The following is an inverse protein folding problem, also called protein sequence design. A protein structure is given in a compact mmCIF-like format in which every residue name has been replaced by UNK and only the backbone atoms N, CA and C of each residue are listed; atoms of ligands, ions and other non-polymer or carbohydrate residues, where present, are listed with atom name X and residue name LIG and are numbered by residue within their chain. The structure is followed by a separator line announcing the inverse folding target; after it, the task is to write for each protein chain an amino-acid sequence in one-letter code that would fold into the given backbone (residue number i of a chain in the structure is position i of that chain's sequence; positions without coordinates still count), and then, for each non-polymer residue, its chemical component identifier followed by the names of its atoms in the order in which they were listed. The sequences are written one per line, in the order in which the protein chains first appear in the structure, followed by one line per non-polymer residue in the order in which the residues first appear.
data_IF_487859029842
#
_entry.id   IF_487859029842
#
_cell.length_a   1.000
_cell.length_b   1.000
_cell.length_c   1.000
_cell.angle_alpha   90.00
_cell.angle_beta   90.00
_cell.angle_gamma   90.00
#
_symmetry.space_group_name_H-M   'P 1'
#
loop_
_entity.id
_entity.type
_entity.pdbx_description
1 polymer ?
#
# COMPACT_ATOMS: atom_id res chain seq x y z
N UNK A 1 -22.72 -4.60 -20.01
CA UNK A 1 -21.59 -3.83 -18.73
C UNK A 1 -20.34 -3.87 -20.78
N UNK A 2 -19.19 -3.65 -20.01
CA UNK A 2 -17.99 -2.99 -21.85
C UNK A 2 -18.31 -3.98 -22.77
N UNK A 3 -19.13 -4.69 -23.02
CA UNK A 3 -19.42 -5.47 -24.46
C UNK A 3 -20.95 -4.61 -25.39
N UNK A 4 -21.62 -3.84 -24.11
CA UNK A 4 -22.67 -3.57 -24.37
C UNK A 4 -23.83 -4.29 -24.03
N UNK A 5 -23.63 -6.33 -23.22
CA UNK A 5 -24.06 -6.97 -23.14
C UNK A 5 -25.06 -6.63 -21.56
N UNK A 6 -26.40 -7.19 -22.03
CA UNK A 6 -26.78 -7.21 -20.03
C UNK A 6 -26.05 -8.73 -19.60
N UNK A 7 -26.44 -8.19 -18.43
CA UNK A 7 -25.90 -9.06 -17.60
C UNK A 7 -26.94 -9.99 -16.53
N UNK A 8 -27.16 -10.92 -16.13
CA UNK A 8 -27.73 -11.77 -14.88
C UNK A 8 -26.93 -12.41 -14.21
N UNK A 9 -26.50 -11.77 -13.32
CA UNK A 9 -25.50 -11.67 -12.40
C UNK A 9 -26.25 -12.77 -10.97
N UNK A 10 -25.51 -13.07 -10.39
CA UNK A 10 -25.40 -13.72 -8.76
C UNK A 10 -25.13 -12.74 -7.86
N UNK A 11 -26.54 -12.42 -7.02
CA UNK A 11 -26.02 -11.29 -5.89
C UNK A 11 -24.99 -11.90 -4.91
N UNK A 12 -24.08 -12.31 -4.98
CA UNK A 12 -22.97 -13.08 -3.86
C UNK A 12 -21.38 -11.95 -4.49
N UNK A 13 -20.38 -12.30 -3.49
CA UNK A 13 -19.22 -11.74 -3.58
C UNK A 13 -19.36 -10.42 -4.26
N UNK A 14 -18.23 -9.84 -5.09
CA UNK A 14 -18.48 -8.44 -5.57
C UNK A 14 -18.96 -8.08 -6.55
N UNK A 15 -19.86 -9.14 -7.71
CA UNK A 15 -20.71 -8.99 -8.51
C UNK A 15 -21.38 -7.79 -8.27
N UNK A 16 -22.36 -7.29 -7.30
CA UNK A 16 -23.25 -6.43 -6.64
C UNK A 16 -23.06 -5.41 -7.15
N UNK A 17 -21.59 -4.83 -6.54
CA UNK A 17 -20.76 -4.08 -6.67
C UNK A 17 -20.81 -3.27 -8.16
N UNK A 18 -20.90 -3.98 -9.31
CA UNK A 18 -20.60 -4.25 -10.51
C UNK A 18 -22.00 -3.96 -11.03
N UNK A 19 -23.32 -4.20 -10.57
CA UNK A 19 -24.48 -4.25 -11.51
C UNK A 19 -25.67 -3.46 -10.23
N UNK A 20 -26.30 -2.61 -11.13
CA UNK A 20 -27.81 -1.87 -10.70
C UNK A 20 -28.50 -2.62 -10.85
N UNK A 21 -29.23 -3.59 -10.13
CA UNK A 21 -29.99 -4.02 -10.20
C UNK A 21 -31.64 -3.67 -11.24
N UNK A 22 -32.16 -4.62 -12.43
CA UNK A 22 -33.00 -3.60 -12.83
C UNK A 22 -32.41 -2.46 -14.09
N UNK A 23 -31.61 -1.93 -13.65
CA UNK A 23 -30.70 -0.86 -14.77
C UNK A 23 -29.52 -1.36 -15.64
N UNK A 24 -29.01 -1.88 -15.31
CA UNK A 24 -27.82 -2.04 -16.08
C UNK A 24 -27.76 -3.67 -16.27
N UNK A 25 -28.27 -4.30 -15.53
CA UNK A 25 -28.26 -5.76 -15.43
C UNK A 25 -29.20 -6.23 -14.66
N UNK A 26 -28.98 -7.75 -13.71
CA UNK A 26 -29.97 -8.41 -12.73
C UNK A 26 -28.93 -8.92 -11.82
N UNK A 27 -30.23 -8.73 -10.80
CA UNK A 27 -29.35 -9.70 -9.38
C UNK A 27 -30.32 -10.82 -9.17
N UNK A 28 -30.07 -11.79 -8.79
CA UNK A 28 -30.41 -12.98 -8.47
C UNK A 28 -29.81 -13.71 -7.81
N UNK A 29 -30.64 -13.81 -6.39
CA UNK A 29 -30.19 -14.68 -5.57
C UNK A 29 -29.51 -16.19 -5.85
N UNK A 30 -28.71 -16.49 -5.16
CA UNK A 30 -27.74 -18.13 -5.15
C UNK A 30 -28.64 -19.42 -4.96
N UNK A 31 -28.95 -19.83 -6.03
CA UNK A 31 -29.81 -21.51 -5.85
C UNK A 31 -31.02 -20.61 -6.47
N UNK A 32 -31.75 -19.53 -6.45
CA UNK A 32 -33.02 -19.13 -7.40
C UNK A 32 -32.74 -19.22 -9.05
N UNK A 33 -33.15 -20.66 -9.00
CA UNK A 33 -33.38 -21.13 -10.83
C UNK A 33 -34.73 -20.43 -11.56
N UNK A 34 -35.83 -20.17 -10.73
CA UNK A 34 -36.63 -19.27 -11.46
C UNK A 34 -36.65 -17.88 -11.62
N UNK A 35 -35.52 -17.20 -10.34
CA UNK A 35 -35.40 -15.63 -10.68
C UNK A 35 -34.47 -15.38 -11.52
N UNK A 36 -33.31 -16.67 -12.56
CA UNK A 36 -32.74 -16.76 -13.38
C UNK A 36 -33.70 -16.58 -14.80
N UNK A 37 -34.44 -17.66 -14.58
CA UNK A 37 -35.71 -18.09 -15.95
C UNK A 37 -36.31 -16.57 -16.19
N UNK A 38 -37.03 -15.81 -14.92
CA UNK A 38 -37.32 -14.88 -15.17
C UNK A 38 -36.43 -13.30 -15.89
N UNK A 39 -35.41 -13.07 -15.57
CA UNK A 39 -34.64 -12.58 -16.16
C UNK A 39 -34.36 -12.59 -17.62
N UNK A 40 -34.02 -13.96 -17.99
CA UNK A 40 -33.80 -14.28 -18.96
C UNK A 40 -34.74 -14.00 -19.65
N UNK A 41 -36.53 -14.44 -19.56
CA UNK A 41 -37.30 -14.44 -20.43
C UNK A 41 -37.50 -12.31 -20.62
N UNK A 42 -37.40 -11.90 -19.64
CA UNK A 42 -37.53 -10.25 -20.01
C UNK A 42 -36.44 -9.86 -21.08
N UNK A 43 -35.35 -11.01 -20.99
CA UNK A 43 -33.78 -10.29 -22.02
C UNK A 43 -34.26 -10.72 -23.31
N UNK A 44 -35.24 -11.55 -23.60
CA UNK A 44 -35.88 -11.86 -24.91
C UNK A 44 -36.48 -10.83 -25.57
N UNK A 45 -37.48 -9.70 -25.06
CA UNK A 45 -37.39 -8.31 -25.91
C UNK A 45 -35.98 -7.43 -25.80
N UNK A 46 -36.30 -7.68 -27.34
CA UNK A 46 -35.11 -7.24 -28.01
C UNK A 46 -34.68 -5.63 -27.78
N UNK A 47 -35.97 -4.61 -27.85
CA UNK A 47 -35.72 -3.38 -27.48
C UNK A 47 -35.57 -3.34 -26.21
N UNK A 48 -35.61 -4.02 -25.09
CA UNK A 48 -35.56 -3.40 -23.51
C UNK A 48 -34.14 -4.03 -23.36
N UNK A 49 -33.48 -5.33 -23.87
CA UNK A 49 -32.26 -5.55 -23.42
C UNK A 49 -31.19 -4.58 -24.20
N UNK A 50 -31.59 -4.10 -25.59
CA UNK A 50 -30.64 -3.15 -26.06
C UNK A 50 -30.63 -1.98 -24.98
N UNK A 51 -31.56 -1.51 -24.80
CA UNK A 51 -31.35 -0.30 -24.05
C UNK A 51 -30.78 -0.82 -22.77
N UNK A 52 -31.04 -1.53 -22.15
CA UNK A 52 -30.08 -2.15 -20.83
C UNK A 52 -28.68 -2.34 -21.21
N UNK A 53 -28.53 -2.74 -22.04
CA UNK A 53 -27.18 -2.80 -23.20
C UNK A 53 -26.25 -1.57 -23.37
N UNK A 54 -26.69 -0.48 -23.66
CA UNK A 54 -26.43 0.81 -23.76
C UNK A 54 -25.95 1.18 -22.20
N UNK A 55 -27.09 1.22 -21.17
CA UNK A 55 -26.74 1.61 -19.95
C UNK A 55 -25.56 1.32 -19.23
N UNK A 56 -25.69 -0.33 -19.53
CA UNK A 56 -24.71 -1.13 -18.98
C UNK A 56 -23.22 -0.81 -19.39
N UNK A 57 -23.19 -0.67 -20.76
CA UNK A 57 -22.06 0.24 -21.31
C UNK A 57 -21.55 1.29 -20.94
N UNK A 58 -22.50 2.29 -20.73
CA UNK A 58 -21.95 3.89 -19.90
C UNK A 58 -21.32 3.26 -18.30
N UNK A 59 -22.21 2.72 -17.84
CA UNK A 59 -21.66 2.31 -16.44
C UNK A 59 -19.72 2.01 -16.71
N UNK A 60 -19.77 0.80 -16.92
CA UNK A 60 -18.42 0.07 -17.37
C UNK A 60 -17.87 1.11 -18.28
N UNK A 61 -17.94 2.38 -18.70
CA UNK A 61 -16.81 2.93 -19.46
C UNK A 61 -16.48 4.24 -17.94
N UNK A 62 -16.87 4.25 -16.90
CA UNK A 62 -16.14 4.58 -15.89
C UNK A 62 -15.31 4.18 -14.94
N UNK A 63 -14.72 2.66 -15.09
CA UNK A 63 -14.04 2.05 -14.96
C UNK A 63 -13.06 1.95 -15.83
N UNK A 64 -11.93 2.59 -15.10
CA UNK A 64 -10.41 2.07 -16.39
C UNK A 64 -9.41 1.60 -15.94
N UNK A 65 -8.69 0.29 -16.36
CA UNK A 65 -7.24 0.11 -15.49
C UNK A 65 -6.66 1.04 -15.49
N UNK A 66 -6.20 2.38 -16.20
CA UNK A 66 -5.47 3.37 -15.13
C UNK A 66 -6.18 3.61 -14.13
N UNK A 67 -7.56 3.79 -13.89
CA UNK A 67 -7.88 4.23 -12.41
C UNK A 67 -7.74 3.61 -11.20
N UNK A 68 -8.17 2.23 -12.06
CA UNK A 68 -7.83 1.04 -11.10
C UNK A 68 -6.21 0.34 -10.48
N UNK A 69 -5.10 1.02 -11.42
CA UNK A 69 -3.76 0.76 -11.23
C UNK A 69 -3.17 1.29 -10.85
N UNK A 70 -3.51 3.60 -10.79
CA UNK A 70 -3.17 3.92 -10.23
C UNK A 70 -2.60 4.62 -9.08
N UNK A 71 -3.52 4.40 -8.00
CA UNK A 71 -2.52 3.75 -6.54
C UNK A 71 -1.69 3.42 -6.22
N UNK A 72 -1.77 2.34 -6.64
CA UNK A 72 -0.82 1.10 -6.75
C UNK A 72 0.55 1.33 -7.42
N UNK A 73 0.16 1.92 -8.87
CA UNK A 73 1.75 2.78 -9.51
C UNK A 73 2.33 3.89 -8.64
N UNK A 74 1.30 4.80 -8.71
CA UNK A 74 1.47 5.95 -8.21
C UNK A 74 2.17 6.14 -6.51
N UNK A 75 1.54 5.19 -5.46
CA UNK A 75 1.76 5.33 -4.05
C UNK A 75 2.26 4.27 -3.72
N UNK A 76 1.87 3.44 -3.83
CA UNK A 76 2.46 1.59 -3.40
C UNK A 76 3.83 1.87 -3.94
N UNK A 77 4.02 1.27 -5.37
CA UNK A 77 5.58 1.32 -5.56
C UNK A 77 6.38 2.40 -4.89
N UNK A 78 5.87 3.34 -4.62
CA UNK A 78 7.12 4.18 -3.69
C UNK A 78 7.55 4.19 -2.98
N UNK A 79 6.41 3.83 -2.35
CA UNK A 79 6.38 3.06 -0.86
C UNK A 79 7.04 2.02 -0.65
N UNK A 80 7.21 1.17 -1.59
CA UNK A 80 8.03 -0.17 -1.46
C UNK A 80 9.47 -0.03 -2.18
N UNK A 81 9.56 0.62 -2.78
CA UNK A 81 11.12 0.90 -2.75
C UNK A 81 11.71 2.08 -2.12
N UNK A 82 11.06 2.77 -0.95
CA UNK A 82 11.67 3.20 -0.34
C UNK A 82 12.14 2.57 1.29
N UNK A 83 10.64 1.23 0.99
CA UNK A 83 10.84 0.56 2.29
C UNK A 83 12.05 -0.38 2.11
N UNK A 84 12.21 -1.03 0.71
CA UNK A 84 12.93 -2.11 -0.09
C UNK A 84 14.70 -0.95 0.64
N UNK A 85 14.86 0.12 0.11
CA UNK A 85 15.72 0.63 0.49
C UNK A 85 16.24 1.22 1.96
N UNK A 86 15.47 1.46 2.71
CA UNK A 86 15.33 1.07 4.12
C UNK A 86 15.85 -0.06 5.15
N UNK A 87 15.33 -1.01 4.74
CA UNK A 87 15.86 -2.93 5.11
C UNK A 87 16.67 -3.01 4.33
N UNK A 88 17.07 -2.78 2.62
CA UNK A 88 18.42 -3.44 2.63
C UNK A 88 19.69 -3.51 2.88
N UNK A 89 19.92 -1.75 3.33
CA UNK A 89 21.04 -1.11 3.45
C UNK A 89 20.51 -0.66 4.88
N UNK A 90 19.81 -1.41 5.66
CA UNK A 90 19.93 -1.17 6.94
C UNK A 90 19.89 0.54 8.10
N UNK A 91 19.62 1.44 6.87
CA UNK A 91 20.34 2.63 7.15
C UNK A 91 21.77 3.25 6.77
N UNK A 92 22.20 2.28 5.94
CA UNK A 92 23.96 2.90 5.77
C UNK A 92 23.06 3.52 4.71
N UNK A 93 23.48 4.95 4.45
CA UNK A 93 22.84 5.82 3.08
C UNK A 93 21.97 7.05 4.04
N UNK A 94 21.47 7.11 4.98
CA UNK A 94 20.52 7.97 5.50
C UNK A 94 21.83 9.13 5.77
N UNK A 95 21.56 10.18 5.71
CA UNK A 95 22.23 10.95 6.98
C UNK A 95 22.44 11.29 7.84
N UNK A 96 21.13 10.46 8.63
CA UNK A 96 21.20 10.24 10.35
C UNK A 96 21.67 9.02 11.01
N UNK A 97 22.38 7.97 9.93
CA UNK A 97 23.10 6.98 10.40
C UNK A 97 24.92 7.10 11.25
N UNK A 98 23.91 7.06 12.76
CA UNK A 98 25.26 6.94 13.67
C UNK A 98 26.60 6.03 13.01
N UNK A 99 26.45 4.83 12.63
CA UNK A 99 27.64 4.38 11.93
C UNK A 99 28.89 5.30 10.85
N UNK A 100 27.70 6.09 9.95
CA UNK A 100 28.86 6.85 9.17
C UNK A 100 29.45 8.14 9.72
N UNK A 101 28.48 8.54 10.87
CA UNK A 101 29.49 9.95 11.68
C UNK A 101 30.42 8.89 12.77
N UNK A 102 29.97 7.72 13.14
CA UNK A 102 31.36 7.50 14.09
C UNK A 102 32.55 7.47 13.29
N UNK A 103 32.60 6.65 12.28
CA UNK A 103 34.04 6.61 10.80
C UNK A 103 34.01 8.01 10.39
N UNK A 104 33.38 8.52 10.34
CA UNK A 104 33.61 10.17 9.84
C UNK A 104 34.46 10.85 11.18
N UNK A 105 33.79 10.96 12.30
CA UNK A 105 34.69 11.38 13.49
C UNK A 105 36.09 10.30 13.58
N UNK A 106 36.13 9.14 13.32
CA UNK A 106 37.36 8.21 13.81
C UNK A 106 38.59 8.93 12.66
N UNK A 107 37.99 8.94 10.86
CA UNK A 107 38.63 9.47 10.55
C UNK A 107 39.38 10.85 10.71
N UNK A 108 38.42 11.97 10.99
CA UNK A 108 39.21 13.30 11.42
C UNK A 108 40.15 13.08 12.94
N UNK A 109 39.61 12.37 13.53
CA UNK A 109 40.38 12.53 14.70
C UNK A 109 41.86 11.73 14.54
N UNK A 110 41.94 10.63 13.75
CA UNK A 110 43.62 10.03 13.18
C UNK A 110 44.07 11.39 11.94
N UNK A 111 43.23 11.81 11.50
CA UNK A 111 43.84 13.10 10.54
C UNK A 111 44.51 14.17 12.14
N UNK A 112 44.15 14.69 12.64
CA UNK A 112 44.54 15.56 14.00
C UNK A 112 45.04 14.83 14.59
N UNK A 113 45.67 13.66 14.95
CA UNK A 113 46.57 12.78 15.85
C UNK A 113 47.84 13.42 14.96
N UNK A 114 47.86 12.72 13.74
CA UNK A 114 48.80 12.93 12.90
C UNK A 114 49.52 14.41 12.67
N UNK A 115 48.44 15.19 12.46
CA UNK A 115 49.05 16.33 12.27
C UNK A 115 49.68 17.09 13.38
N UNK A 116 49.87 16.58 14.67
CA UNK A 116 50.34 17.19 15.60
C UNK A 116 50.04 18.71 16.31
N UNK A 117 48.92 18.85 15.93
CA UNK A 117 48.63 19.87 16.96
C UNK A 117 49.01 20.19 18.12
N UNK A 118 49.91 21.27 18.76
CA UNK A 118 49.90 20.94 20.29
C UNK A 118 48.67 21.83 20.90
N UNK A 119 48.07 20.96 21.86
CA UNK A 119 46.89 21.95 22.73
C UNK A 119 45.93 20.37 23.19
N UNK A 120 45.47 19.16 22.36
CA UNK A 120 44.48 18.53 22.16
C UNK A 120 45.01 17.98 23.55
N UNK A 121 44.70 18.47 24.57
CA UNK A 121 44.58 17.18 25.87
C UNK A 121 43.74 16.29 26.00
N UNK A 122 44.01 14.57 26.06
CA UNK A 122 43.24 13.56 26.02
C UNK A 122 41.77 13.81 27.36
N UNK A 123 40.58 14.55 27.37
CA UNK A 123 40.13 14.23 28.42
C UNK A 123 39.85 12.78 28.40
N UNK A 124 40.12 12.30 29.50
CA UNK A 124 40.03 10.90 30.31
C UNK A 124 38.72 10.47 30.38
N UNK A 125 38.44 9.77 29.06
CA UNK A 125 36.99 8.71 29.89
C UNK A 125 37.19 7.86 31.19
N UNK A 126 36.30 8.58 32.06
CA UNK A 126 36.15 8.07 33.44
C UNK A 126 35.05 6.72 33.18
N UNK A 127 36.04 5.54 33.15
CA UNK A 127 35.33 4.05 33.39
C UNK A 127 34.50 4.24 34.32
N UNK A 128 33.11 4.37 34.02
CA UNK A 128 32.36 3.88 35.34
C UNK A 128 31.48 3.02 35.03
N UNK A 129 32.26 1.58 35.24
CA UNK A 129 31.89 -0.13 35.12
C UNK A 129 31.91 -0.30 36.09
N UNK A 130 30.25 -0.05 36.72
CA UNK A 130 29.72 -1.07 37.39
C UNK A 130 29.49 -1.63 38.70
N UNK A 131 28.72 -1.27 39.97
CA UNK A 131 28.29 -1.83 40.87
C UNK A 131 26.74 -1.70 41.09
N UNK A 132 25.78 -2.28 40.39
CA UNK A 132 24.83 -3.39 41.15
C UNK A 132 24.44 -2.45 42.66
N UNK A 133 22.98 -2.44 42.91
CA UNK A 133 21.85 -2.56 43.93
C UNK A 133 22.37 -3.05 45.32
N UNK A 134 22.05 -2.23 45.74
CA UNK A 134 21.65 -2.35 47.27
C UNK A 134 21.45 -1.27 47.97
N UNK A 135 20.08 -0.75 48.19
CA UNK A 135 19.77 -0.61 49.54
C UNK A 135 19.26 1.33 49.76
N UNK A 136 18.26 1.66 50.31
CA UNK A 136 17.89 2.17 51.21
C UNK A 136 16.98 3.84 50.74
N UNK A 137 15.12 3.25 50.85
CA UNK A 137 14.57 4.01 51.96
C UNK A 137 14.61 5.10 51.89
N UNK A 138 13.41 5.75 51.86
CA UNK A 138 13.23 6.86 53.01
C UNK A 138 12.79 8.80 52.23
N UNK A 139 12.34 8.88 51.38
CA UNK A 139 11.18 10.22 51.69
C UNK A 139 10.43 10.26 50.82
#
# INVERSE_FOLDING_TARGET
MASGVPVVGCAAGGIPDLIRDGDTGFLVQPGDTEGYLNCAKKLMDTKYRSEMGVRARNEAEQWGWEAATSVLRNVQYEKALINFHKRAFGGFGSANTVGVWRLLRMRIARVFQKLRIPGFRKVKADEDDGSIDAQAQAA
#
